data_IF_238426515399
#
_entry.id   IF_238426515399
#
_cell.length_a   1.000
_cell.length_b   1.000
_cell.length_c   1.000
_cell.angle_alpha   90.00
_cell.angle_beta   90.00
_cell.angle_gamma   90.00
#
_symmetry.space_group_name_H-M   'P 1'
#
loop_
_entity.id
_entity.type
_entity.pdbx_description
1 polymer ?
#
# COMPACT_ATOMS: atom_id res chain seq x y z
N UNK A 1 -48.28 -62.62 -23.62
CA UNK A 1 -47.09 -61.90 -23.43
C UNK A 1 -47.52 -60.99 -22.17
N UNK A 2 -46.38 -61.68 -20.72
CA UNK A 2 -46.55 -61.06 -19.55
C UNK A 2 -44.36 -59.92 -19.28
N UNK A 3 -45.14 -58.59 -19.48
CA UNK A 3 -44.00 -57.50 -19.30
C UNK A 3 -43.69 -57.75 -18.05
N UNK A 4 -43.03 -58.43 -17.23
CA UNK A 4 -42.69 -58.12 -15.54
C UNK A 4 -41.82 -56.86 -15.63
N UNK A 5 -42.57 -55.75 -14.76
CA UNK A 5 -42.12 -54.25 -14.76
C UNK A 5 -40.94 -54.84 -13.30
N UNK A 6 -39.97 -54.84 -13.51
CA UNK A 6 -38.72 -54.58 -12.59
C UNK A 6 -38.71 -53.36 -12.15
N UNK A 7 -39.42 -53.04 -10.87
CA UNK A 7 -39.05 -52.27 -10.14
C UNK A 7 -37.88 -52.55 -9.47
N UNK A 8 -36.72 -51.18 -10.01
CA UNK A 8 -35.31 -51.08 -9.24
C UNK A 8 -35.97 -50.23 -8.54
N UNK A 9 -35.96 -50.45 -6.84
CA UNK A 9 -36.40 -49.66 -6.01
C UNK A 9 -35.26 -49.44 -5.77
N UNK A 10 -34.77 -48.21 -6.45
CA UNK A 10 -33.57 -46.99 -5.80
C UNK A 10 -33.80 -46.64 -4.83
N UNK A 11 -33.53 -47.37 -3.59
CA UNK A 11 -33.56 -46.80 -1.96
C UNK A 11 -32.52 -45.79 -2.29
N UNK A 12 -33.04 -44.99 -1.84
CA UNK A 12 -32.31 -43.61 -1.20
C UNK A 12 -31.90 -43.86 0.07
N UNK A 13 -30.49 -43.92 0.05
CA UNK A 13 -29.91 -43.91 1.16
C UNK A 13 -29.52 -43.05 2.36
N UNK A 14 -30.86 -42.52 3.21
CA UNK A 14 -30.79 -41.72 3.87
C UNK A 14 -29.64 -41.54 4.69
N UNK A 15 -29.04 -40.18 5.13
CA UNK A 15 -27.70 -40.46 5.68
C UNK A 15 -28.71 -40.63 7.43
N UNK A 16 -28.11 -41.81 8.01
CA UNK A 16 -27.83 -41.56 10.00
C UNK A 16 -27.32 -40.40 10.69
N UNK A 17 -28.79 -40.27 11.20
CA UNK A 17 -28.27 -38.72 12.61
C UNK A 17 -26.83 -38.94 12.85
N UNK A 18 -26.24 -40.17 13.11
CA UNK A 18 -24.85 -40.34 13.46
C UNK A 18 -23.97 -40.03 12.68
N UNK A 19 -24.25 -40.40 11.50
CA UNK A 19 -23.27 -39.86 10.02
C UNK A 19 -23.19 -38.57 10.15
N UNK A 20 -24.43 -37.68 9.99
CA UNK A 20 -24.40 -36.32 10.26
C UNK A 20 -23.86 -35.55 11.40
N UNK A 21 -23.58 -36.06 12.36
CA UNK A 21 -23.00 -35.58 13.62
C UNK A 21 -21.64 -36.06 13.91
N UNK A 22 -20.92 -37.03 13.04
CA UNK A 22 -19.36 -37.26 13.09
C UNK A 22 -19.51 -36.29 11.59
N UNK A 23 -20.01 -35.63 11.14
CA UNK A 23 -19.69 -34.81 9.63
C UNK A 23 -19.35 -33.45 10.04
N UNK A 24 -20.42 -33.12 11.12
CA UNK A 24 -20.61 -32.08 11.91
C UNK A 24 -19.02 -31.69 12.49
N UNK A 25 -18.97 -32.76 13.52
CA UNK A 25 -17.69 -32.49 14.12
C UNK A 25 -16.09 -32.53 13.10
N UNK A 26 -16.07 -33.10 12.07
CA UNK A 26 -14.92 -33.13 11.21
C UNK A 26 -14.70 -32.23 10.86
N UNK A 27 -15.90 -30.85 10.48
CA UNK A 27 -16.42 -29.88 10.07
C UNK A 27 -15.66 -28.63 11.12
N UNK A 28 -15.98 -28.75 12.36
CA UNK A 28 -16.12 -27.84 13.42
C UNK A 28 -14.17 -28.28 13.61
N UNK A 29 -13.56 -29.26 13.96
CA UNK A 29 -12.09 -29.23 14.18
C UNK A 29 -11.84 -28.75 12.94
N UNK A 30 -11.82 -29.20 11.70
CA UNK A 30 -11.06 -28.39 10.64
C UNK A 30 -11.10 -26.92 10.32
N UNK A 31 -12.55 -26.22 10.91
CA UNK A 31 -12.37 -24.95 11.16
C UNK A 31 -11.56 -24.29 12.31
N UNK A 32 -12.07 -25.06 13.13
CA UNK A 32 -10.78 -24.47 14.55
C UNK A 32 -9.20 -24.12 13.68
N UNK A 33 -8.95 -25.45 13.25
CA UNK A 33 -7.37 -24.98 12.63
C UNK A 33 -7.04 -24.43 11.47
N UNK A 34 -8.44 -24.47 10.46
CA UNK A 34 -8.20 -23.43 9.35
C UNK A 34 -8.39 -21.48 9.90
N UNK A 35 -9.25 -21.62 10.97
CA UNK A 35 -9.20 -19.90 11.39
C UNK A 35 -8.18 -19.16 11.46
N UNK A 36 -7.02 -19.66 12.33
CA UNK A 36 -6.07 -18.91 12.86
C UNK A 36 -5.20 -18.88 11.63
N UNK A 37 -5.03 -19.90 10.98
CA UNK A 37 -4.30 -19.80 9.61
C UNK A 37 -4.98 -19.06 8.33
N UNK A 38 -5.76 -18.70 8.35
CA UNK A 38 -6.65 -17.34 7.56
C UNK A 38 -6.23 -16.67 8.07
N UNK A 39 -6.16 -16.28 9.75
CA UNK A 39 -5.93 -14.87 10.10
C UNK A 39 -4.67 -14.45 10.48
N UNK A 40 -3.59 -15.66 9.82
CA UNK A 40 -2.11 -15.33 9.80
C UNK A 40 -1.75 -14.97 8.48
N UNK A 41 -2.26 -16.20 7.13
CA UNK A 41 -1.97 -15.62 5.97
C UNK A 41 -2.32 -13.95 5.63
N UNK A 42 -3.82 -13.29 6.18
CA UNK A 42 -4.18 -12.14 5.62
C UNK A 42 -3.82 -11.10 6.70
N UNK A 43 -3.01 -10.52 6.30
CA UNK A 43 -2.30 -9.43 7.08
C UNK A 43 -3.71 -8.40 7.42
N UNK A 44 -3.55 -7.43 8.34
CA UNK A 44 -4.30 -6.20 8.05
C UNK A 44 -4.22 -5.44 6.68
N UNK A 45 -4.98 -5.05 6.22
CA UNK A 45 -5.50 -4.49 4.60
C UNK A 45 -5.26 -3.15 4.51
N UNK A 46 -4.98 -2.35 5.94
CA UNK A 46 -4.29 -1.07 6.13
C UNK A 46 -2.60 -1.01 5.85
N UNK A 47 -2.16 -2.44 6.76
CA UNK A 47 -0.62 -2.20 6.71
C UNK A 47 0.05 -2.78 5.29
N UNK A 48 -0.91 -3.90 5.12
CA UNK A 48 -0.96 -4.29 3.51
C UNK A 48 -0.72 -3.02 2.02
N UNK A 49 -1.79 -2.34 2.45
CA UNK A 49 -1.19 -1.17 1.52
C UNK A 49 -0.85 0.18 1.87
N UNK A 50 -0.21 0.19 3.20
CA UNK A 50 1.06 0.84 4.13
C UNK A 50 2.51 0.53 3.23
N UNK A 51 1.94 -1.06 3.22
CA UNK A 51 3.86 -1.32 2.44
C UNK A 51 3.70 -0.93 0.69
N UNK A 52 2.23 -0.40 0.27
CA UNK A 52 2.49 -0.61 -1.14
C UNK A 52 2.87 0.70 -1.27
N UNK A 53 1.66 2.04 -0.50
CA UNK A 53 1.90 2.99 -0.45
C UNK A 53 3.93 3.50 -0.30
N UNK A 54 4.17 3.19 0.42
CA UNK A 54 5.97 2.68 0.50
C UNK A 54 6.75 2.87 -0.28
N UNK A 55 6.52 1.57 -1.52
CA UNK A 55 6.89 1.09 -2.32
C UNK A 55 6.69 1.90 -3.83
N UNK A 56 5.31 2.67 -3.93
CA UNK A 56 4.93 3.57 -4.85
C UNK A 56 5.78 4.99 -4.54
N UNK A 57 5.39 5.41 -2.91
CA UNK A 57 6.48 6.35 -3.31
C UNK A 57 8.11 6.51 -3.38
N UNK A 58 8.32 5.81 -2.82
CA UNK A 58 9.99 5.14 -2.85
C UNK A 58 10.38 4.69 -4.33
N UNK A 59 9.39 3.90 -5.33
CA UNK A 59 9.80 4.18 -6.88
C UNK A 59 9.41 5.40 -7.23
N UNK A 60 8.57 6.64 -7.09
CA UNK A 60 8.21 7.51 -7.79
C UNK A 60 9.74 8.50 -7.69
N UNK A 61 9.67 8.47 -5.88
CA UNK A 61 10.73 9.76 -5.48
C UNK A 61 12.11 8.97 -6.07
N UNK A 62 12.57 7.38 -6.38
CA UNK A 62 14.02 7.66 -7.05
C UNK A 62 13.89 7.50 -8.53
N UNK A 63 12.68 7.35 -9.20
CA UNK A 63 12.49 7.92 -10.56
C UNK A 63 12.75 9.53 -10.88
N UNK A 64 12.10 10.03 -9.69
CA UNK A 64 12.08 11.78 -10.26
C UNK A 64 13.23 12.35 -9.78
N UNK A 65 14.53 11.67 -8.97
CA UNK A 65 15.47 12.43 -8.06
C UNK A 65 16.61 12.04 -8.74
N UNK A 66 16.63 10.60 -10.02
CA UNK A 66 17.42 10.03 -10.67
C UNK A 66 17.49 11.14 -12.48
N UNK A 67 16.12 11.31 -12.80
CA UNK A 67 15.91 11.91 -13.73
C UNK A 67 16.22 13.62 -13.84
N UNK A 68 17.78 13.50 -14.61
CA UNK A 68 18.43 14.68 -15.00
C UNK A 68 17.69 15.50 -15.88
N UNK A 69 16.79 14.92 -16.56
CA UNK A 69 15.80 15.92 -17.53
C UNK A 69 14.79 16.82 -16.61
N UNK A 70 14.05 16.06 -16.06
CA UNK A 70 13.28 16.63 -15.04
C UNK A 70 14.26 17.73 -13.78
N UNK A 71 15.04 17.10 -13.21
CA UNK A 71 15.62 17.89 -12.25
C UNK A 71 17.00 17.77 -12.50
N UNK A 72 17.56 18.73 -13.77
CA UNK A 72 19.07 18.99 -14.06
C UNK A 72 19.86 19.51 -13.00
N UNK A 73 21.13 19.29 -12.95
CA UNK A 73 21.77 20.12 -12.04
C UNK A 73 22.31 21.21 -12.22
N UNK A 74 22.08 22.64 -11.85
CA UNK A 74 22.29 24.04 -12.48
C UNK A 74 23.86 25.04 -11.80
N UNK A 75 24.38 23.52 -11.40
CA UNK A 75 25.30 24.24 -10.44
C UNK A 75 25.45 24.79 -8.98
N UNK A 76 23.62 25.51 -8.70
CA UNK A 76 23.63 25.76 -7.61
C UNK A 76 22.77 25.02 -6.76
N UNK A 77 21.53 24.37 -7.54
CA UNK A 77 20.40 23.41 -7.16
C UNK A 77 20.54 21.97 -7.72
N UNK A 78 20.79 20.81 -6.60
CA UNK A 78 20.37 19.81 -7.17
C UNK A 78 19.53 19.35 -6.56
N UNK A 79 19.06 18.46 -7.38
CA UNK A 79 17.72 17.40 -7.25
C UNK A 79 16.19 18.06 -7.00
N UNK A 80 15.50 17.34 -6.17
CA UNK A 80 14.37 18.32 -6.13
C UNK A 80 14.07 19.69 -5.19
N UNK A 81 15.01 20.34 -5.31
CA UNK A 81 15.46 21.91 -5.05
C UNK A 81 15.47 22.54 -6.29
N UNK A 82 16.00 22.15 -7.37
CA UNK A 82 16.04 22.36 -8.98
C UNK A 82 14.16 22.59 -9.25
N UNK A 83 13.78 23.83 -9.13
CA UNK A 83 12.27 24.49 -9.40
C UNK A 83 12.10 25.28 -11.20
N UNK A 84 13.46 25.01 -11.65
CA UNK A 84 13.38 25.74 -13.14
C UNK A 84 11.81 25.05 -13.82
N UNK A 85 11.76 25.51 -14.58
CA UNK A 85 10.77 25.57 -15.38
C UNK A 85 11.27 23.89 -16.51
N UNK A 86 10.66 22.92 -16.31
CA UNK A 86 10.41 21.64 -17.47
C UNK A 86 9.12 21.42 -18.23
N UNK A 87 9.22 21.00 -19.17
CA UNK A 87 8.05 20.61 -20.28
C UNK A 87 7.91 19.12 -20.38
N UNK A 88 7.19 18.18 -19.43
CA UNK A 88 6.87 16.97 -19.54
C UNK A 88 5.38 16.42 -19.77
N UNK A 89 5.20 15.91 -20.90
CA UNK A 89 3.98 15.08 -21.40
C UNK A 89 2.91 16.36 -21.93
N UNK A 90 3.40 17.20 -22.57
CA UNK A 90 2.65 18.51 -22.92
C UNK A 90 2.53 19.68 -21.99
N UNK A 91 2.69 19.24 -20.71
CA UNK A 91 2.65 20.10 -19.44
C UNK A 91 4.13 20.86 -19.20
N UNK A 92 3.66 22.14 -18.43
CA UNK A 92 4.84 22.85 -17.86
C UNK A 92 4.71 22.49 -16.27
N UNK A 93 6.20 22.22 -16.14
CA UNK A 93 6.01 22.15 -14.45
C UNK A 93 7.78 22.99 -13.77
N UNK A 94 7.10 23.61 -12.56
CA UNK A 94 7.89 24.71 -12.28
C UNK A 94 7.50 25.35 -10.76
N UNK A 95 8.65 26.13 -10.02
CA UNK A 95 7.94 26.44 -8.94
C UNK A 95 8.25 25.30 -8.07
N UNK A 96 7.19 25.79 -6.27
CA UNK A 96 6.89 24.98 -5.60
C UNK A 96 5.74 23.98 -6.04
N UNK A 97 5.31 23.71 -6.98
CA UNK A 97 4.52 23.00 -7.36
C UNK A 97 4.86 21.81 -8.39
N UNK A 98 6.04 22.34 -8.78
CA UNK A 98 7.19 20.90 -9.65
C UNK A 98 7.11 19.32 -9.12
N UNK A 99 7.24 19.50 -7.64
CA UNK A 99 7.11 18.32 -7.47
C UNK A 99 6.50 17.52 -7.37
N UNK A 100 4.80 18.23 -6.64
CA UNK A 100 3.69 17.41 -6.44
C UNK A 100 3.01 17.24 -8.19
N UNK A 101 3.17 18.35 -9.04
CA UNK A 101 2.72 17.52 -10.31
C UNK A 101 3.41 17.05 -11.25
N UNK A 102 4.70 16.68 -11.34
CA UNK A 102 5.79 15.79 -11.61
C UNK A 102 5.47 14.15 -10.70
N UNK A 103 5.13 14.15 -9.66
CA UNK A 103 5.11 12.85 -8.77
C UNK A 103 3.75 12.37 -9.09
N UNK A 104 2.74 13.43 -9.30
CA UNK A 104 1.31 12.84 -9.40
C UNK A 104 1.32 12.52 -11.33
N UNK A 105 1.66 13.10 -12.01
CA UNK A 105 1.75 12.38 -13.38
C UNK A 105 2.84 10.37 -13.33
N UNK A 106 3.29 10.69 -12.40
CA UNK A 106 3.85 8.99 -12.11
C UNK A 106 2.47 8.17 -11.30
N UNK A 107 1.05 8.59 -11.12
CA UNK A 107 0.46 8.33 -10.21
C UNK A 107 -0.78 7.30 -11.25
N UNK A 108 -1.04 6.23 -11.34
CA UNK A 108 -2.25 6.03 -12.10
C UNK A 108 -3.51 6.56 -11.13
N UNK A 109 -4.21 7.41 -11.69
CA UNK A 109 -5.11 8.25 -11.03
C UNK A 109 -6.18 7.31 -11.66
N UNK A 110 -7.34 7.83 -10.18
CA UNK A 110 -8.68 7.53 -10.43
C UNK A 110 -9.44 7.79 -11.50
N UNK A 111 -10.42 7.54 -12.66
CA UNK A 111 -10.94 8.27 -13.67
C UNK A 111 -12.37 9.10 -13.09
N UNK A 112 -11.62 10.86 -13.54
CA UNK A 112 -12.53 11.37 -13.32
C UNK A 112 -12.13 12.58 -12.28
N UNK A 113 -10.57 12.20 -11.44
CA UNK A 113 -10.24 13.31 -10.60
C UNK A 113 -8.90 13.75 -11.46
N UNK A 114 -8.51 14.84 -10.81
CA UNK A 114 -7.45 16.02 -10.89
C UNK A 114 -6.89 16.28 -10.49
N UNK A 115 -5.82 17.03 -10.89
CA UNK A 115 -4.29 16.84 -9.62
C UNK A 115 -4.37 18.54 -8.98
N UNK A 116 -4.34 18.36 -7.50
CA UNK A 116 -4.38 19.54 -6.80
C UNK A 116 -3.41 19.71 -6.16
N UNK A 117 -2.33 20.67 -6.55
CA UNK A 117 -1.31 20.92 -5.98
C UNK A 117 -1.15 22.30 -5.13
N UNK A 118 -2.08 22.48 -4.34
CA UNK A 118 -2.32 23.22 -3.22
C UNK A 118 -2.21 22.41 -1.69
N UNK A 119 -1.39 23.36 -0.63
CA UNK A 119 -0.90 22.78 0.61
C UNK A 119 -2.10 21.73 1.20
N UNK A 120 -1.77 20.68 1.66
CA UNK A 120 -2.70 20.08 2.87
C UNK A 120 -4.14 19.92 2.51
N UNK A 121 -4.50 19.73 0.75
CA UNK A 121 -5.17 19.36 0.02
C UNK A 121 -4.93 17.69 -0.46
N UNK A 122 -5.74 17.02 -0.90
CA UNK A 122 -5.47 15.78 -1.59
C UNK A 122 -5.07 16.17 -2.71
N UNK A 123 -3.79 16.04 -2.71
CA UNK A 123 -3.22 16.12 -4.32
C UNK A 123 -3.28 14.51 -5.42
N UNK A 124 -3.88 13.90 -5.47
CA UNK A 124 -3.95 13.17 -6.61
C UNK A 124 -4.58 11.35 -5.61
N UNK A 125 -5.77 11.62 -6.12
CA UNK A 125 -6.14 9.89 -5.54
C UNK A 125 -5.57 8.78 -6.68
N UNK A 126 -5.30 7.59 -5.95
CA UNK A 126 -5.05 6.65 -7.25
C UNK A 126 -6.20 6.28 -7.54
N UNK A 127 -5.94 5.18 -8.81
CA UNK A 127 -7.12 4.10 -9.14
C UNK A 127 -7.51 3.26 -7.83
N UNK A 128 -6.81 2.83 -6.98
CA UNK A 128 -7.01 1.57 -6.04
C UNK A 128 -7.25 2.67 -5.22
N UNK A 129 -7.72 4.12 -4.97
CA UNK A 129 -8.36 4.60 -3.81
C UNK A 129 -7.50 5.48 -2.89
N UNK A 130 -6.47 5.60 -3.07
CA UNK A 130 -5.11 6.13 -2.00
C UNK A 130 -5.15 7.36 -2.39
N UNK A 131 -4.88 8.12 -1.36
CA UNK A 131 -5.25 9.70 -1.22
C UNK A 131 -3.89 10.19 -0.87
N UNK A 132 -3.25 10.96 -2.03
CA UNK A 132 -1.70 11.43 -1.72
C UNK A 132 -1.59 12.69 -1.30
N UNK A 133 -1.43 13.37 -0.22
CA UNK A 133 -1.12 14.81 0.05
C UNK A 133 0.46 15.06 0.02
N UNK A 134 0.90 15.47 -0.69
CA UNK A 134 2.01 15.68 -1.90
C UNK A 134 2.42 16.98 -0.87
N UNK A 135 3.62 17.61 -0.74
CA UNK A 135 4.26 18.79 -0.03
C UNK A 135 4.56 19.96 -1.45
N UNK A 136 4.09 20.79 -1.27
CA UNK A 136 4.15 22.21 -2.03
C UNK A 136 5.59 23.23 -1.70
N UNK A 137 7.11 22.67 -2.01
CA UNK A 137 7.97 23.05 -1.26
C UNK A 137 9.13 23.53 -2.57
N UNK A 138 10.02 24.13 -2.55
CA UNK A 138 11.20 24.37 -3.37
C UNK A 138 12.14 23.21 -2.36
N UNK A 139 11.98 22.85 -1.90
CA UNK A 139 12.62 21.83 -0.52
C UNK A 139 14.50 23.01 0.08
N UNK A 140 14.10 24.69 0.28
CA UNK A 140 14.95 25.07 0.93
C UNK A 140 15.36 24.63 2.33
N UNK A 141 13.82 24.57 2.74
CA UNK A 141 13.66 24.42 4.32
C UNK A 141 14.01 22.79 4.53
N UNK A 142 14.75 21.93 3.70
CA UNK A 142 15.41 20.70 3.55
C UNK A 142 13.89 19.66 3.53
N UNK A 143 14.30 18.62 4.19
CA UNK A 143 13.59 17.47 4.56
C UNK A 143 11.76 17.62 4.29
N UNK A 144 10.89 17.13 3.10
CA UNK A 144 9.40 17.65 3.37
C UNK A 144 8.86 16.02 3.32
N UNK A 145 7.52 15.64 3.46
CA UNK A 145 6.69 15.15 3.77
C UNK A 145 5.37 14.84 3.63
N UNK A 146 5.15 13.29 2.61
CA UNK A 146 4.39 13.32 1.98
C UNK A 146 3.45 12.17 2.57
N UNK A 147 1.80 12.65 2.75
CA UNK A 147 1.16 11.41 3.84
C UNK A 147 0.33 10.67 2.86
N UNK A 148 0.32 9.88 2.39
CA UNK A 148 -0.43 9.29 2.16
C UNK A 148 -1.95 7.94 2.56
N UNK A 149 -3.15 8.29 2.50
CA UNK A 149 -4.25 7.50 3.27
C UNK A 149 -4.70 6.20 2.41
N UNK A 150 -4.31 5.13 2.95
CA UNK A 150 -4.75 4.13 2.05
C UNK A 150 -6.09 3.35 1.68
N UNK A 151 -6.84 4.15 2.57
CA UNK A 151 -8.58 4.04 2.63
C UNK A 151 -9.20 5.25 1.83
N UNK A 152 -8.51 6.20 1.58
CA UNK A 152 -8.93 7.19 0.68
C UNK A 152 -9.33 8.12 1.77
N UNK A 153 -11.12 8.70 1.69
CA UNK A 153 -11.61 9.23 2.53
C UNK A 153 -12.30 8.69 3.88
N UNK A 154 -12.17 7.80 3.87
CA UNK A 154 -12.72 6.50 5.01
C UNK A 154 -12.09 6.34 6.02
N UNK A 155 -12.49 6.71 7.17
CA UNK A 155 -12.15 6.97 8.57
C UNK A 155 -11.69 5.54 9.41
N UNK A 156 -11.09 5.27 9.60
CA UNK A 156 -10.18 6.97 11.03
C UNK A 156 -9.67 8.09 10.60
N UNK A 157 -8.95 7.86 9.30
CA UNK A 157 -7.85 8.94 8.67
C UNK A 157 -6.90 9.48 10.12
N UNK A 158 -6.26 8.16 10.63
CA UNK A 158 -5.68 8.30 11.81
C UNK A 158 -4.24 8.00 11.30
N UNK A 159 -3.40 8.50 12.16
CA UNK A 159 -1.60 7.77 12.34
C UNK A 159 -1.56 6.31 13.25
N UNK A 160 -0.43 5.99 12.18
CA UNK A 160 -0.39 4.92 13.26
C UNK A 160 0.57 4.69 14.18
N UNK A 161 0.51 6.11 14.96
CA UNK A 161 1.16 6.69 16.14
C UNK A 161 -0.59 7.07 17.37
N UNK A 162 -0.89 7.17 16.70
CA UNK A 162 -1.83 8.16 17.41
C UNK A 162 -3.24 7.17 18.50
N UNK A 163 -2.93 6.27 18.85
CA UNK A 163 -3.51 5.55 19.50
C UNK A 163 -4.91 4.68 18.87
N UNK A 164 -4.76 4.51 17.30
CA UNK A 164 -5.82 3.96 16.83
C UNK A 164 -5.39 2.68 16.51
N UNK A 165 -6.45 2.35 16.32
CA UNK A 165 -7.05 0.70 16.55
C UNK A 165 -6.62 0.14 15.09
N UNK A 166 -6.72 1.16 13.99
CA UNK A 166 -6.90 0.65 12.47
C UNK A 166 -6.20 2.04 12.06
N UNK A 167 -4.95 2.10 11.72
CA UNK A 167 -4.48 3.43 11.19
C UNK A 167 -3.95 3.27 9.73
N UNK A 168 -4.61 3.87 9.06
CA UNK A 168 -5.06 4.08 7.22
C UNK A 168 -4.05 5.26 6.77
N UNK A 169 -3.35 6.83 7.55
CA UNK A 169 -2.57 7.31 6.93
C UNK A 169 -0.90 6.96 7.37
N UNK A 170 0.25 6.75 6.66
CA UNK A 170 1.10 6.71 6.59
C UNK A 170 2.21 7.77 5.99
N UNK A 171 2.98 8.22 6.78
CA UNK A 171 3.92 9.45 6.44
C UNK A 171 5.38 9.19 6.54
N UNK A 172 5.78 9.68 4.99
CA UNK A 172 6.99 9.53 4.36
C UNK A 172 7.56 10.72 3.73
N UNK A 173 9.01 10.70 4.54
CA UNK A 173 9.88 11.93 4.63
C UNK A 173 10.73 11.64 2.98
N UNK A 174 10.74 13.12 1.96
CA UNK A 174 11.26 13.19 0.99
C UNK A 174 12.88 14.26 1.45
N UNK A 175 13.54 13.65 1.39
CA UNK A 175 14.68 14.60 1.31
C UNK A 175 15.26 15.03 0.03
N UNK A 176 15.52 16.55 0.21
CA UNK A 176 15.93 17.38 -0.50
C UNK A 176 17.21 16.68 -1.68
N UNK A 177 17.48 15.69 -2.75
CA UNK A 177 18.07 14.79 -3.48
C UNK A 177 19.74 15.55 -3.60
N UNK A 178 20.70 15.15 -2.62
CA UNK A 178 21.76 14.81 -3.39
C UNK A 178 22.01 13.40 -4.07
N UNK A 179 22.39 13.90 -5.43
CA UNK A 179 22.75 12.68 -5.85
C UNK A 179 23.18 11.44 -5.33
N UNK A 180 22.52 10.79 -5.08
CA UNK A 180 22.65 9.18 -4.35
C UNK A 180 22.95 8.17 -5.49
N UNK A 181 24.13 7.82 -5.16
CA UNK A 181 24.41 6.61 -6.36
C UNK A 181 22.82 5.55 -6.01
N UNK A 182 22.61 5.03 -6.87
CA UNK A 182 21.78 3.70 -6.68
C UNK A 182 21.63 2.80 -5.88
N UNK A 183 23.11 2.66 -5.30
CA UNK A 183 23.39 1.38 -5.01
C UNK A 183 23.00 1.72 -2.41
N UNK A 184 22.72 3.04 -2.64
CA UNK A 184 22.17 3.64 -1.08
C UNK A 184 20.82 3.48 -1.29
N UNK A 185 19.73 2.71 -1.43
CA UNK A 185 18.28 2.97 -1.98
C UNK A 185 17.76 2.22 0.03
N UNK A 186 18.49 3.50 0.70
CA UNK A 186 18.66 2.78 2.47
C UNK A 186 18.25 3.73 3.41
N UNK A 187 17.67 5.36 2.71
CA UNK A 187 16.59 5.65 3.96
C UNK A 187 15.38 6.62 3.44
N UNK A 188 14.14 5.39 3.10
CA UNK A 188 12.54 5.67 2.45
C UNK A 188 12.53 4.60 3.50
N UNK A 189 12.33 5.24 4.53
CA UNK A 189 11.14 4.58 4.96
C UNK A 189 9.85 5.02 5.85
N UNK A 190 8.71 4.56 6.56
CA UNK A 190 7.86 4.98 7.34
C UNK A 190 8.58 5.47 8.73
N UNK A 191 8.54 6.17 8.84
CA UNK A 191 9.30 6.74 10.32
C UNK A 191 9.03 5.90 11.17
N UNK A 192 8.18 4.75 11.30
CA UNK A 192 8.07 3.61 12.24
C UNK A 192 8.82 2.82 11.59
N UNK A 193 9.79 2.27 12.36
CA UNK A 193 10.31 1.15 12.29
C UNK A 193 8.65 -0.27 12.69
N UNK A 194 9.66 -1.06 11.43
CA UNK A 194 8.20 -2.67 12.04
C UNK A 194 8.22 -2.67 13.26
N UNK A 195 7.18 -3.11 14.07
CA UNK A 195 7.50 -4.25 15.37
C UNK A 195 8.05 -4.91 14.58
N UNK A 196 9.21 -4.78 15.66
CA UNK A 196 10.39 -6.26 15.81
C UNK A 196 9.59 -7.31 16.02
N UNK A 197 9.60 -7.97 15.13
CA UNK A 197 9.01 -9.47 14.90
C UNK A 197 9.46 -10.50 16.26
N UNK A 198 8.81 -10.34 16.96
CA UNK A 198 8.85 -11.14 18.12
C UNK A 198 9.62 -12.23 18.41
N UNK A 199 11.17 -12.36 18.89
CA UNK A 199 11.45 -13.47 18.43
C UNK A 199 11.14 -14.75 18.45
N UNK A 200 10.31 -15.36 18.21
CA UNK A 200 9.36 -16.96 18.22
C UNK A 200 10.99 -18.00 19.18
N UNK A 201 10.65 -18.04 20.51
CA UNK A 201 11.36 -19.25 20.77
C UNK A 201 11.69 -20.29 19.85
N UNK A 202 13.15 -20.74 19.26
CA UNK A 202 13.43 -21.97 18.17
C UNK A 202 12.37 -22.98 19.52
N UNK A 203 11.86 -23.91 18.34
CA UNK A 203 11.32 -25.24 18.93
C UNK A 203 12.49 -26.22 19.60
N UNK A 204 12.41 -26.81 20.48
CA UNK A 204 13.12 -27.74 20.54
C UNK A 204 13.23 -28.43 19.95
N UNK A 205 14.60 -29.25 19.09
CA UNK A 205 14.76 -30.32 18.60
C UNK A 205 14.49 -31.71 19.77
N UNK A 206 13.72 -32.14 19.08
CA UNK A 206 13.25 -33.34 19.82
C UNK A 206 14.09 -34.69 19.24
N UNK A 207 13.87 -35.89 20.10
CA UNK A 207 15.28 -37.09 19.32
C UNK A 207 15.00 -37.66 18.34
#
# INVERSE_FOLDING_TARGET
>A
MSKKYLRLNKRSTALTIGEFVIGLGIIAVLALILLPIFRSVNPDKNDALGKKANYIVNRIINELSTDTYLYPDNGEFSGFKNTDKVVYNGSEHSGTTKFCTLFASRIVKKPGTEVNCTPGNVSVTSSEGMDFYLPISDFNGGTQTITVDVNGSEGPNCLDKSGCSSPDRFVFKVIPGTRVPADTAGIYGPTALPPAKGIQPAAPDGP
#
